data_IF_705705125337
#
_entry.id   IF_705705125337
#
_cell.length_a   1.000
_cell.length_b   1.000
_cell.length_c   1.000
_cell.angle_alpha   90.00
_cell.angle_beta   90.00
_cell.angle_gamma   90.00
#
_symmetry.space_group_name_H-M   'P 1'
#
loop_
_entity.id
_entity.type
_entity.pdbx_description
1 polymer ?
#
# COMPACT_ATOMS: atom_id res chain seq x y z
N UNK A 1 -6.24 -4.42 18.89
CA UNK A 1 -7.05 -4.62 18.16
C UNK A 1 -7.13 -3.86 16.95
N UNK A 2 -6.54 -2.92 16.99
CA UNK A 2 -6.09 -1.83 15.69
C UNK A 2 -5.44 -2.47 15.12
N UNK A 3 -4.43 -3.13 15.40
CA UNK A 3 -2.99 -2.88 13.68
C UNK A 3 -4.02 -4.21 12.73
N UNK A 4 -4.49 -5.31 12.95
CA UNK A 4 -5.43 -6.29 12.15
C UNK A 4 -6.13 -5.43 11.02
N UNK A 5 -7.15 -4.61 11.82
CA UNK A 5 -7.86 -3.83 10.76
C UNK A 5 -7.30 -2.88 10.09
N UNK A 6 -5.99 -2.44 10.59
CA UNK A 6 -5.20 -1.11 9.82
C UNK A 6 -5.45 -1.54 8.75
N UNK A 7 -4.67 -2.81 8.24
CA UNK A 7 -4.32 -3.69 7.14
C UNK A 7 -5.26 -3.83 6.10
N UNK A 8 -6.68 -3.12 6.61
CA UNK A 8 -8.16 -3.11 5.62
C UNK A 8 -7.89 -1.76 4.25
N UNK A 9 -7.10 -0.74 5.13
CA UNK A 9 -6.80 0.18 4.19
C UNK A 9 -5.34 0.86 3.61
N UNK A 10 -4.99 -0.19 2.84
CA UNK A 10 -3.96 0.03 1.43
C UNK A 10 -3.37 1.07 0.92
N UNK A 11 -4.48 1.80 0.68
CA UNK A 11 -4.51 3.24 0.32
C UNK A 11 -3.89 4.38 1.13
N UNK A 12 -4.48 4.00 1.90
CA UNK A 12 -3.81 5.45 2.78
C UNK A 12 -2.33 5.07 3.22
N UNK A 13 -1.66 3.85 3.53
CA UNK A 13 -0.59 3.22 3.23
C UNK A 13 0.40 3.62 2.05
N UNK A 14 -0.31 3.18 0.56
CA UNK A 14 0.03 3.81 -0.34
C UNK A 14 0.32 5.38 -0.44
N UNK A 15 -0.62 6.20 -0.35
CA UNK A 15 -0.09 7.52 -0.05
C UNK A 15 0.68 8.12 0.75
N UNK A 16 0.94 7.60 2.14
CA UNK A 16 1.61 7.73 3.17
C UNK A 16 3.22 7.08 2.14
N UNK A 17 3.43 6.45 2.00
CA UNK A 17 4.81 5.58 1.35
C UNK A 17 5.01 6.41 0.01
N UNK A 18 3.93 7.11 -0.68
CA UNK A 18 4.78 8.27 -1.59
C UNK A 18 5.24 9.50 -1.80
N UNK A 19 4.56 10.16 -0.01
CA UNK A 19 5.41 11.12 0.41
C UNK A 19 6.56 11.18 0.95
N UNK A 20 6.94 9.55 1.12
CA UNK A 20 8.49 9.24 1.65
C UNK A 20 9.53 9.02 0.52
N UNK A 21 9.10 9.07 -0.46
CA UNK A 21 9.70 8.97 -2.07
C UNK A 21 9.72 10.80 -2.32
N UNK A 22 8.94 11.48 -1.50
CA UNK A 22 8.55 12.92 -2.15
C UNK A 22 9.66 13.57 -2.07
N UNK A 23 10.87 13.42 -1.30
CA UNK A 23 12.08 14.53 -1.24
C UNK A 23 12.84 14.47 -2.68
N UNK A 24 12.33 14.02 -3.73
CA UNK A 24 12.52 14.57 -4.54
C UNK A 24 11.78 15.02 -6.02
N UNK A 25 11.01 15.45 -5.87
CA UNK A 25 9.53 15.83 -6.43
C UNK A 25 8.79 16.97 -5.33
N UNK A 26 9.35 18.13 -5.91
CA UNK A 26 8.83 19.61 -4.90
C UNK A 26 7.48 19.89 -5.66
N UNK A 27 6.97 19.26 -6.70
CA UNK A 27 5.46 19.54 -6.97
C UNK A 27 4.94 18.58 -7.79
N UNK A 28 4.86 16.92 -7.21
CA UNK A 28 4.77 16.07 -7.65
C UNK A 28 3.09 16.12 -8.14
N UNK A 29 2.72 15.46 -8.97
CA UNK A 29 1.38 15.34 -9.71
C UNK A 29 0.77 14.26 -9.09
N UNK A 30 0.00 13.48 -8.02
CA UNK A 30 -0.34 12.17 -8.01
C UNK A 30 -1.84 11.91 -8.30
N UNK A 31 -2.13 10.74 -8.72
CA UNK A 31 -3.60 10.60 -9.08
C UNK A 31 -3.65 9.05 -8.43
N UNK A 32 -4.78 9.28 -7.68
CA UNK A 32 -5.37 7.95 -7.05
C UNK A 32 -6.62 7.52 -7.83
N UNK A 33 -6.61 5.89 -7.85
CA UNK A 33 -8.20 5.43 -8.45
C UNK A 33 -9.17 5.61 -7.37
N UNK A 34 -10.20 5.32 -7.55
CA UNK A 34 -11.63 4.86 -6.94
C UNK A 34 -11.32 3.80 -5.54
N UNK A 35 -10.63 3.10 -5.90
CA UNK A 35 -10.10 1.67 -4.85
C UNK A 35 -9.34 2.59 -3.97
N UNK A 36 -8.44 2.75 -4.51
CA UNK A 36 -7.30 3.17 -3.64
C UNK A 36 -8.22 4.64 -2.78
N UNK A 37 -9.20 5.23 -3.22
CA UNK A 37 -9.47 6.48 -1.97
C UNK A 37 -10.70 5.53 -1.22
N UNK A 38 -11.50 4.82 -1.59
CA UNK A 38 -12.24 3.83 -0.55
C UNK A 38 -11.38 2.91 0.32
N UNK A 39 -10.10 2.68 0.12
CA UNK A 39 -8.78 1.77 1.23
C UNK A 39 -8.35 2.70 2.40
N UNK A 40 -8.63 4.37 1.91
CA UNK A 40 -8.04 5.18 2.80
C UNK A 40 -6.91 6.30 2.24
N UNK A 41 -7.43 6.69 1.25
CA UNK A 41 -6.64 7.84 0.36
C UNK A 41 -7.63 8.60 0.80
N UNK A 42 -7.42 9.90 1.42
CA UNK A 42 -8.26 11.01 1.08
C UNK A 42 -7.66 12.22 1.40
N UNK A 43 -8.57 13.42 1.23
CA UNK A 43 -7.72 14.84 1.89
C UNK A 43 -6.73 15.24 3.10
N UNK A 44 -7.24 13.92 4.08
CA UNK A 44 -6.57 14.02 5.06
C UNK A 44 -5.02 13.60 5.43
N UNK A 45 -5.35 12.61 4.16
CA UNK A 45 -3.51 12.08 3.83
C UNK A 45 -2.68 13.38 2.38
N UNK A 46 -3.56 14.19 1.97
CA UNK A 46 -2.57 15.17 1.03
C UNK A 46 -1.39 16.07 1.85
N UNK A 47 -0.81 15.66 2.66
CA UNK A 47 0.08 16.61 3.57
C UNK A 47 1.00 17.01 2.92
N UNK A 48 1.22 17.24 1.39
CA UNK A 48 2.56 18.23 0.82
C UNK A 48 1.25 19.26 -0.09
N UNK A 49 1.76 20.65 0.64
CA UNK A 49 0.50 21.76 -0.52
C UNK A 49 1.21 22.39 -1.69
N UNK A 50 2.29 22.29 -2.03
CA UNK A 50 3.03 21.92 -3.58
C UNK A 50 2.53 21.12 -3.85
N UNK A 51 2.11 19.89 -3.88
CA UNK A 51 1.91 18.66 -4.63
C UNK A 51 -0.06 19.12 -4.92
N UNK A 52 0.00 18.08 -6.44
CA UNK A 52 -1.83 18.44 -6.96
C UNK A 52 -1.73 17.10 -7.14
N UNK A 53 -2.76 16.39 -6.24
CA UNK A 53 -3.62 15.33 -6.34
C UNK A 53 -4.57 15.17 -6.66
N UNK A 54 -4.99 14.36 -7.43
CA UNK A 54 -5.70 14.10 -8.33
C UNK A 54 -6.85 12.67 -7.94
N UNK A 55 -7.99 13.14 -8.03
CA UNK A 55 -9.15 11.86 -8.17
C UNK A 55 -10.41 11.95 -8.97
N UNK A 56 -10.48 11.44 -9.75
CA UNK A 56 -11.75 11.22 -10.46
C UNK A 56 -12.67 9.77 -10.55
N UNK A 57 -13.58 9.84 -11.01
CA UNK A 57 -14.42 8.96 -11.02
C UNK A 57 -14.54 8.56 -12.17
N UNK A 58 -14.46 9.24 -13.51
CA UNK A 58 -14.15 8.68 -15.09
C UNK A 58 -12.59 8.51 -15.23
N UNK A 59 -12.77 7.19 -15.78
CA UNK A 59 -11.61 6.83 -16.52
C UNK A 59 -10.92 7.80 -17.69
N UNK A 60 -9.52 8.25 -17.17
CA UNK A 60 -8.66 8.95 -17.60
C UNK A 60 -8.08 8.54 -19.09
N UNK A 61 -7.68 8.89 -19.69
CA UNK A 61 -6.96 8.78 -20.96
C UNK A 61 -5.71 8.30 -20.77
N UNK A 62 -5.10 7.44 -21.41
CA UNK A 62 -3.62 6.97 -21.40
C UNK A 62 -2.79 8.07 -21.13
N UNK A 63 -3.23 9.05 -22.06
CA UNK A 63 -2.03 10.71 -21.73
C UNK A 63 -2.17 11.65 -21.07
N UNK A 64 -3.66 11.44 -20.00
CA UNK A 64 -4.15 12.13 -19.01
C UNK A 64 -2.78 11.60 -18.14
N UNK A 65 -3.18 10.62 -17.99
CA UNK A 65 -2.37 9.40 -16.85
C UNK A 65 -0.78 9.89 -17.12
N UNK A 66 -0.31 9.87 -18.26
CA UNK A 66 0.97 10.59 -18.38
C UNK A 66 1.60 12.13 -17.69
N UNK A 67 0.34 12.64 -17.48
CA UNK A 67 0.71 13.76 -17.17
C UNK A 67 1.19 13.44 -15.19
N UNK A 68 1.12 12.70 -14.95
CA UNK A 68 1.00 12.66 -13.39
C UNK A 68 2.61 11.72 -13.28
N UNK A 69 2.91 12.43 -12.04
CA UNK A 69 4.52 11.61 -11.46
C UNK A 69 4.16 10.35 -11.19
N UNK A 70 3.40 10.14 -10.08
CA UNK A 70 2.58 8.98 -9.70
C UNK A 70 1.61 8.37 -9.83
N UNK A 71 0.99 7.26 -10.05
CA UNK A 71 -0.52 6.90 -10.06
C UNK A 71 -0.84 5.85 -8.85
N UNK A 72 -1.78 5.29 -8.06
CA UNK A 72 -2.16 4.93 -7.65
C UNK A 72 -2.90 3.64 -7.75
N UNK A 73 -2.99 2.31 -8.03
CA UNK A 73 -3.98 2.22 -8.83
C UNK A 73 -4.37 0.55 -7.99
N UNK A 74 -5.55 -0.42 -8.22
CA UNK A 74 -5.46 -1.38 -7.72
C UNK A 74 -5.07 -2.86 -9.12
N UNK A 75 -4.72 -1.95 -9.96
CA UNK A 75 -4.35 -3.15 -10.81
C UNK A 75 -3.27 -2.55 -11.88
N UNK A 76 -2.26 -2.94 -12.35
CA UNK A 76 -1.36 -2.28 -12.85
C UNK A 76 -1.02 -2.70 -14.27
N UNK A 77 -1.76 -3.67 -14.74
CA UNK A 77 -1.47 -4.26 -16.20
C UNK A 77 -1.85 -3.43 -17.64
N UNK A 78 -3.08 -2.40 -17.18
CA UNK A 78 -3.13 -1.60 -17.99
C UNK A 78 -1.88 -0.24 -18.57
N UNK A 79 -0.79 -0.42 -17.37
CA UNK A 79 -0.21 1.10 -16.81
C UNK A 79 1.41 0.33 -17.41
N UNK A 80 1.91 -0.88 -17.16
CA UNK A 80 3.08 -1.23 -17.43
C UNK A 80 3.54 -0.54 -18.52
N UNK A 81 3.35 -0.15 -19.39
CA UNK A 81 3.53 0.37 -20.81
C UNK A 81 4.70 1.94 -20.53
N UNK A 82 3.73 2.31 -20.03
CA UNK A 82 4.44 4.00 -19.17
C UNK A 82 4.76 4.27 -18.04
N UNK A 83 4.27 3.60 -17.36
CA UNK A 83 4.78 3.50 -15.62
C UNK A 83 5.74 2.08 -15.33
N UNK A 84 6.29 2.37 -14.08
CA UNK A 84 7.08 1.13 -13.92
C UNK A 84 6.65 0.86 -11.85
N UNK A 85 6.64 -0.43 -11.41
CA UNK A 85 5.95 -0.48 -10.11
C UNK A 85 7.18 -0.67 -8.95
N UNK A 86 7.13 1.11 -8.67
CA UNK A 86 7.81 1.84 -7.40
C UNK A 86 7.75 0.37 -5.93
N UNK A 87 6.63 0.65 -5.78
CA UNK A 87 6.21 -0.64 -5.07
C UNK A 87 4.78 -1.18 -4.81
N UNK A 88 4.61 -2.45 -4.20
CA UNK A 88 3.31 -2.94 -3.83
C UNK A 88 2.56 -3.02 -2.49
N UNK A 89 1.72 -1.81 -1.97
CA UNK A 89 1.32 -1.97 -0.82
C UNK A 89 -0.06 -3.71 -0.82
N UNK A 90 0.77 -4.28 0.20
CA UNK A 90 -0.13 -5.68 0.04
C UNK A 90 -1.49 -5.00 1.51
N UNK A 91 -2.86 -5.74 1.27
CA UNK A 91 -3.77 -5.38 2.21
C UNK A 91 -4.22 -7.07 3.06
N UNK A 92 -5.31 -6.53 3.74
CA UNK A 92 -5.62 -7.97 4.07
C UNK A 92 -6.54 -8.80 3.48
N UNK A 93 -6.65 -9.90 2.92
CA UNK A 93 -7.11 -10.77 2.66
C UNK A 93 -7.87 -12.14 2.98
N UNK A 94 -7.40 -12.30 4.19
CA UNK A 94 -8.46 -13.17 4.75
C UNK A 94 -7.29 -13.97 5.77
N UNK A 95 -8.01 -15.13 6.56
CA UNK A 95 -7.45 -16.19 7.80
C UNK A 95 -6.87 -17.16 7.14
N UNK A 96 -5.62 -17.51 7.05
CA UNK A 96 -5.33 -18.83 6.98
C UNK A 96 -5.63 -20.05 8.43
N UNK A 97 -6.26 -21.05 8.39
CA UNK A 97 -6.22 -21.69 9.46
C UNK A 97 -5.27 -23.08 9.73
N UNK A 98 -4.10 -22.92 9.90
CA UNK A 98 -3.04 -24.08 10.18
C UNK A 98 -3.90 -25.32 10.93
N UNK A 99 -3.00 -26.10 10.51
CA UNK A 99 -3.13 -27.59 10.97
C UNK A 99 -2.89 -27.45 12.59
N UNK A 100 -3.50 -28.75 13.07
CA UNK A 100 -3.26 -28.14 15.04
C UNK A 100 -2.44 -28.26 15.45
N UNK A 101 -1.17 -29.53 14.19
CA UNK A 101 0.41 -28.87 15.38
C UNK A 101 1.40 -27.52 14.90
N UNK A 102 0.67 -27.14 13.32
CA UNK A 102 1.45 -25.73 13.23
C UNK A 102 0.53 -25.07 13.86
N UNK A 103 -0.48 -24.87 14.49
CA UNK A 103 -1.53 -24.14 15.64
C UNK A 103 -0.63 -23.85 16.94
N UNK A 104 -0.56 -25.03 17.31
CA UNK A 104 0.05 -25.61 18.64
C UNK A 104 1.71 -24.78 18.51
N UNK A 105 2.05 -24.52 17.51
CA UNK A 105 3.75 -24.12 17.06
C UNK A 105 3.41 -22.31 17.49
N UNK A 106 2.38 -22.04 16.76
CA UNK A 106 2.01 -20.77 16.52
C UNK A 106 2.03 -19.99 17.53
N UNK A 107 0.63 -20.47 18.35
CA UNK A 107 0.17 -20.08 19.93
C UNK A 107 1.30 -19.96 20.90
N UNK A 108 2.71 -20.96 20.93
CA UNK A 108 3.96 -20.81 21.56
C UNK A 108 4.64 -19.45 21.47
N UNK A 109 4.52 -18.99 20.04
CA UNK A 109 5.35 -17.68 19.22
C UNK A 109 4.35 -16.46 19.47
N UNK A 110 3.30 -16.51 19.66
CA UNK A 110 2.55 -15.11 19.17
C UNK A 110 2.73 -14.41 20.46
N UNK A 111 2.98 -14.72 21.52
CA UNK A 111 2.83 -13.18 22.01
C UNK A 111 3.87 -12.45 22.06
N UNK A 112 5.18 -13.74 21.72
CA UNK A 112 6.35 -12.11 21.31
C UNK A 112 5.86 -11.69 20.51
N UNK A 113 5.71 -12.46 19.05
CA UNK A 113 5.92 -11.48 17.63
C UNK A 113 4.53 -10.29 17.79
N UNK A 114 3.51 -10.52 18.24
CA UNK A 114 2.83 -9.97 18.68
C UNK A 114 2.55 -8.27 19.28
N UNK A 115 3.56 -8.61 20.16
CA UNK A 115 4.38 -7.68 21.41
C UNK A 115 4.97 -7.31 20.39
N UNK A 116 5.76 -7.92 19.54
CA UNK A 116 6.91 -6.88 18.79
C UNK A 116 6.25 -6.01 17.86
N UNK A 117 5.11 -6.44 17.36
CA UNK A 117 4.18 -5.89 16.28
C UNK A 117 3.80 -4.43 16.73
N UNK A 118 3.27 -4.81 18.21
CA UNK A 118 2.29 -3.65 18.77
C UNK A 118 3.49 -2.48 19.84
N UNK A 119 4.64 -3.19 19.97
CA UNK A 119 5.77 -2.05 19.90
C UNK A 119 6.57 -0.98 18.82
N UNK A 120 6.60 -1.76 17.89
CA UNK A 120 6.53 -1.62 16.69
C UNK A 120 5.70 -1.22 15.76
N UNK A 121 4.93 -0.34 15.32
CA UNK A 121 4.02 -0.37 14.70
C UNK A 121 4.14 0.24 13.24
N UNK A 122 5.12 1.26 13.46
CA UNK A 122 5.91 1.55 11.91
C UNK A 122 6.79 0.85 11.31
N UNK A 123 7.43 0.02 11.89
CA UNK A 123 8.55 -1.05 11.44
C UNK A 123 7.46 -2.59 10.90
N UNK A 124 6.65 -2.59 11.46
CA UNK A 124 5.75 -3.56 11.37
C UNK A 124 4.97 -3.27 10.03
N UNK A 125 4.33 -2.16 9.84
CA UNK A 125 2.86 -1.61 8.96
C UNK A 125 3.55 -1.40 7.28
N UNK A 126 4.86 -0.24 7.74
CA UNK A 126 5.36 0.08 5.84
C UNK A 126 6.26 -0.96 5.52
N UNK A 127 7.02 -1.27 6.49
CA UNK A 127 8.64 -2.59 6.25
C UNK A 127 7.64 -4.27 5.87
N UNK A 128 6.83 -4.54 6.22
CA UNK A 128 6.06 -5.88 6.28
C UNK A 128 5.52 -5.41 4.89
N UNK A 129 4.45 -4.57 5.17
CA UNK A 129 3.72 -4.25 3.69
C UNK A 129 4.29 -4.10 2.39
N UNK A 130 5.27 -3.23 2.49
CA UNK A 130 5.69 -3.05 1.38
C UNK A 130 6.82 -4.00 0.96
N UNK A 131 8.03 -4.22 1.60
CA UNK A 131 9.09 -4.85 1.43
C UNK A 131 9.59 -6.33 2.32
N UNK A 132 8.07 -6.97 2.48
CA UNK A 132 8.42 -8.06 2.72
C UNK A 132 7.80 -9.25 1.68
N UNK A 133 8.49 -10.07 1.46
CA UNK A 133 8.33 -11.10 0.62
C UNK A 133 7.26 -11.94 0.91
N UNK A 134 7.19 -12.09 2.32
CA UNK A 134 5.73 -13.09 2.78
C UNK A 134 4.74 -12.16 2.26
N UNK A 135 3.11 -12.89 1.85
CA UNK A 135 2.37 -12.96 1.88
C UNK A 135 1.17 -13.22 3.02
N UNK A 136 1.65 -13.10 4.70
CA UNK A 136 1.22 -13.35 5.57
C UNK A 136 1.73 -12.75 7.08
N UNK A 137 0.78 -12.61 7.81
CA UNK A 137 1.32 -12.15 9.33
C UNK A 137 1.14 -13.06 10.01
N UNK A 138 2.38 -13.64 10.42
CA UNK A 138 2.24 -14.77 11.90
C UNK A 138 1.94 -15.99 11.33
N UNK A 139 1.67 -16.39 9.65
CA UNK A 139 0.83 -17.47 8.92
C UNK A 139 -0.67 -17.78 9.36
N UNK A 140 -0.99 -16.62 9.66
CA UNK A 140 -2.65 -16.87 9.98
C UNK A 140 -3.13 -15.71 9.37
N UNK A 141 -2.89 -14.64 9.30
CA UNK A 141 -3.38 -13.22 8.54
C UNK A 141 -2.95 -13.13 7.07
N UNK A 142 -3.86 -13.56 6.03
CA UNK A 142 -3.33 -13.42 4.62
C UNK A 142 -3.60 -11.83 4.18
N UNK A 143 -2.39 -11.52 3.58
CA UNK A 143 -2.49 -10.38 2.51
C UNK A 143 -1.94 -10.90 0.93
N UNK A 144 -2.86 -9.67 0.68
CA UNK A 144 -2.20 -9.80 -1.04
C UNK A 144 -1.90 -8.61 -1.11
N UNK A 145 -1.22 -8.56 -2.54
CA UNK A 145 -1.36 -6.79 -3.50
C UNK A 145 -2.80 -6.24 -3.51
N UNK A 146 -2.75 -4.98 -3.34
CA UNK A 146 -3.73 -4.06 -2.96
C UNK A 146 -3.87 -3.03 -3.69
N UNK A 147 -2.58 -2.14 -3.84
CA UNK A 147 -2.53 -0.74 -4.39
C UNK A 147 -1.34 -1.11 -4.78
N UNK A 148 -0.87 -0.71 -6.42
CA UNK A 148 0.34 -0.33 -6.64
C UNK A 148 0.82 0.98 -7.28
N UNK A 149 1.96 1.01 -6.44
CA UNK A 149 2.27 2.51 -6.54
C UNK A 149 3.27 2.53 -7.71
N UNK A 150 2.92 3.29 -9.47
CA UNK A 150 3.34 2.96 -10.39
C UNK A 150 4.22 4.98 -10.64
N UNK A 151 5.29 4.78 -11.16
CA UNK A 151 6.08 5.90 -11.54
C UNK A 151 6.01 6.17 -13.11
N UNK A 152 5.77 7.40 -12.96
CA UNK A 152 5.76 7.78 -14.82
C UNK A 152 7.68 7.35 -15.41
N UNK A 153 7.69 6.96 -16.21
CA UNK A 153 9.15 6.70 -17.00
C UNK A 153 9.78 7.72 -17.96
N UNK A 154 9.02 8.72 -17.95
CA UNK A 154 9.00 9.78 -19.06
C UNK A 154 9.39 10.98 -18.35
N UNK A 155 9.42 10.50 -17.28
CA UNK A 155 9.74 12.26 -15.95
C UNK A 155 11.61 11.24 -15.65
N UNK A 156 12.14 10.79 -15.71
CA UNK A 156 13.85 10.45 -15.54
C UNK A 156 14.26 11.33 -16.11
#
# INVERSE_FOLDING_TARGET
MTFISSLNYPGGYAMSYVHTLGSNYPKARVYYDTFSAMNGVSRFSENNGDWTYYKTDSELSRDELKTFDFILVNDRSSHDSDFYTVAVIKGYSGISIPNTKDLLGLLKTFPEKLAYLVSNPEDALIANIVKSDKNDILGIIKLSPKVYILKNKNLL
#
